data_IF_968905546613
#
_entry.id   IF_968905546613
#
_cell.length_a   1.000
_cell.length_b   1.000
_cell.length_c   1.000
_cell.angle_alpha   90.00
_cell.angle_beta   90.00
_cell.angle_gamma   90.00
#
_symmetry.space_group_name_H-M   'P 1'
#
loop_
_entity.id
_entity.type
_entity.pdbx_description
1 polymer ?
#
# COMPACT_ATOMS: atom_id res chain seq x y z
N UNK A 1 7.21 -30.84 31.49
CA UNK A 1 7.05 -30.77 30.24
C UNK A 1 7.39 -29.55 29.46
N UNK A 2 6.11 -28.90 29.19
CA UNK A 2 5.19 -28.07 28.51
C UNK A 2 6.10 -26.54 28.81
N UNK A 3 6.36 -26.87 30.04
CA UNK A 3 6.92 -25.18 30.95
C UNK A 3 8.13 -25.15 30.71
N UNK A 4 9.07 -26.51 30.64
CA UNK A 4 10.15 -26.61 30.52
C UNK A 4 10.83 -25.95 29.34
N UNK A 5 9.92 -26.12 27.73
CA UNK A 5 9.89 -25.93 26.99
C UNK A 5 9.71 -24.37 26.59
N UNK A 6 8.50 -23.71 27.32
CA UNK A 6 8.07 -22.40 27.25
C UNK A 6 8.91 -21.33 28.17
N UNK A 7 9.90 -22.36 29.06
CA UNK A 7 10.91 -21.24 29.83
C UNK A 7 11.86 -20.90 29.08
N UNK A 8 12.81 -22.15 27.72
CA UNK A 8 13.78 -21.81 26.92
C UNK A 8 13.75 -21.28 26.05
N UNK A 9 12.13 -20.82 25.50
CA UNK A 9 12.05 -20.32 24.49
C UNK A 9 12.12 -18.95 24.91
N UNK A 10 11.74 -18.31 26.41
CA UNK A 10 11.09 -17.23 26.88
C UNK A 10 12.58 -16.85 27.53
N UNK A 11 13.59 -17.84 27.88
CA UNK A 11 15.19 -17.41 28.08
C UNK A 11 15.37 -16.78 26.65
N UNK A 12 15.69 -17.78 25.30
CA UNK A 12 16.05 -17.42 24.19
C UNK A 12 15.43 -16.03 23.68
N UNK A 13 14.65 -15.06 24.40
CA UNK A 13 14.16 -14.02 24.09
C UNK A 13 12.40 -14.34 23.04
N UNK A 14 12.52 -15.88 22.53
CA UNK A 14 11.32 -15.85 22.11
C UNK A 14 10.22 -15.48 22.74
N UNK A 15 8.87 -14.76 22.19
CA UNK A 15 7.62 -14.67 22.15
C UNK A 15 6.79 -16.10 21.85
N UNK A 16 6.21 -16.99 22.95
CA UNK A 16 5.56 -17.87 22.57
C UNK A 16 3.77 -17.06 22.56
N UNK A 17 3.08 -17.64 21.14
CA UNK A 17 2.08 -16.96 21.02
C UNK A 17 1.04 -18.68 21.13
N UNK A 18 0.37 -18.85 19.80
CA UNK A 18 -0.88 -19.80 20.42
C UNK A 18 -0.18 -20.88 20.20
N UNK A 19 -0.65 -21.86 21.06
CA UNK A 19 0.17 -23.36 20.95
C UNK A 19 -1.25 -24.40 21.21
N UNK A 20 -1.20 -25.43 20.44
CA UNK A 20 -2.11 -26.78 20.24
C UNK A 20 -2.17 -27.92 20.67
N UNK A 21 -2.55 -28.61 21.16
CA UNK A 21 -1.97 -30.34 20.87
C UNK A 21 -3.28 -30.96 19.74
N UNK A 22 -1.79 -31.57 19.37
CA UNK A 22 -2.23 -32.47 17.52
C UNK A 22 -2.30 -33.80 18.35
N UNK A 23 -1.69 -34.63 18.98
CA UNK A 23 -1.95 -36.24 19.35
C UNK A 23 -1.43 -36.22 20.93
N UNK A 24 -2.12 -37.36 21.13
CA UNK A 24 -1.89 -37.45 22.58
C UNK A 24 -1.81 -39.29 22.53
N UNK A 25 -0.83 -40.00 22.48
CA UNK A 25 -0.60 -41.42 23.35
C UNK A 25 -0.75 -41.61 24.36
N UNK A 26 -0.17 -43.06 24.54
CA UNK A 26 0.26 -43.32 26.04
C UNK A 26 1.52 -43.12 26.25
N UNK A 27 2.66 -42.32 25.69
CA UNK A 27 3.82 -41.85 25.66
C UNK A 27 4.65 -40.98 25.26
N UNK A 28 3.47 -40.23 24.57
CA UNK A 28 3.99 -39.05 23.75
C UNK A 28 2.69 -38.62 23.60
N UNK A 29 3.10 -37.00 23.39
CA UNK A 29 2.16 -35.57 23.22
C UNK A 29 2.76 -34.72 22.10
N UNK A 30 2.54 -34.88 21.44
CA UNK A 30 2.77 -34.37 19.58
C UNK A 30 1.63 -32.68 20.01
N UNK A 31 2.63 -31.79 19.93
CA UNK A 31 2.03 -29.94 20.02
C UNK A 31 2.90 -29.13 18.83
N UNK A 32 2.05 -27.91 18.85
CA UNK A 32 2.16 -27.04 18.06
C UNK A 32 2.74 -26.15 18.82
N UNK A 33 3.89 -25.29 18.45
CA UNK A 33 3.98 -24.09 19.33
C UNK A 33 4.32 -22.98 18.60
N UNK A 34 3.52 -21.59 18.01
CA UNK A 34 3.67 -20.63 17.49
C UNK A 34 4.73 -19.81 18.53
N UNK A 35 5.72 -19.39 18.10
CA UNK A 35 7.08 -18.14 18.19
C UNK A 35 7.43 -17.49 17.33
N UNK A 36 7.35 -16.52 17.62
CA UNK A 36 7.24 -15.06 17.47
C UNK A 36 8.83 -15.01 17.61
N UNK A 37 9.54 -14.88 16.54
CA UNK A 37 11.55 -14.57 16.38
C UNK A 37 11.80 -13.24 15.80
N UNK A 38 13.08 -12.42 16.42
CA UNK A 38 13.21 -11.36 15.57
C UNK A 38 13.54 -11.18 14.92
N UNK A 39 14.30 -11.87 14.48
CA UNK A 39 15.36 -12.50 12.69
C UNK A 39 15.71 -14.20 12.87
N UNK A 40 16.38 -14.61 11.51
CA UNK A 40 16.48 -15.91 11.31
C UNK A 40 17.75 -16.17 12.34
N UNK A 41 18.72 -15.65 12.50
CA UNK A 41 19.62 -15.98 13.58
C UNK A 41 18.76 -16.33 15.15
N UNK A 42 17.45 -15.31 15.25
CA UNK A 42 17.07 -15.69 16.57
C UNK A 42 16.38 -16.94 16.81
N UNK A 43 15.65 -17.25 15.47
CA UNK A 43 14.86 -18.25 15.23
C UNK A 43 15.95 -19.67 15.46
N UNK A 44 17.17 -19.98 15.15
CA UNK A 44 18.38 -20.35 15.21
C UNK A 44 18.62 -21.02 16.71
N UNK A 45 18.49 -19.68 17.44
CA UNK A 45 18.88 -19.67 19.05
C UNK A 45 17.61 -20.40 19.58
N UNK A 46 16.48 -19.94 19.45
CA UNK A 46 15.57 -20.47 20.08
C UNK A 46 15.04 -22.30 19.60
N UNK A 47 15.63 -22.45 18.61
CA UNK A 47 15.76 -23.96 18.39
C UNK A 47 16.55 -24.62 19.50
N UNK A 48 17.76 -24.17 19.16
CA UNK A 48 18.74 -24.62 19.91
C UNK A 48 18.30 -24.75 21.88
N UNK A 49 17.84 -23.71 21.98
CA UNK A 49 17.59 -23.67 23.42
C UNK A 49 16.29 -24.68 23.46
N UNK A 50 15.34 -25.02 22.72
CA UNK A 50 14.27 -26.31 22.90
C UNK A 50 15.08 -27.19 22.54
N UNK A 51 16.10 -27.57 21.83
CA UNK A 51 16.53 -29.00 21.82
C UNK A 51 17.62 -29.49 22.88
N UNK A 52 17.95 -28.09 23.60
CA UNK A 52 18.65 -28.46 25.23
C UNK A 52 17.91 -29.50 26.37
N UNK A 53 15.98 -28.97 25.85
CA UNK A 53 15.14 -29.44 26.79
C UNK A 53 15.38 -30.85 26.62
N UNK A 54 15.57 -31.89 28.21
CA UNK A 54 15.83 -33.09 28.21
C UNK A 54 14.17 -33.82 27.87
N UNK A 55 13.98 -34.96 26.88
CA UNK A 55 13.07 -35.59 26.45
C UNK A 55 11.75 -34.67 25.71
N UNK A 56 12.39 -34.15 24.79
CA UNK A 56 11.87 -33.37 23.81
C UNK A 56 12.83 -33.76 22.77
N UNK A 57 11.71 -33.72 21.62
CA UNK A 57 12.15 -33.86 20.26
C UNK A 57 11.61 -33.20 19.20
N UNK A 58 11.75 -32.50 18.74
CA UNK A 58 11.44 -31.38 17.39
C UNK A 58 11.20 -32.03 16.03
N UNK A 59 9.99 -32.25 16.11
CA UNK A 59 9.87 -32.99 15.11
C UNK A 59 9.44 -32.80 13.37
N UNK A 60 9.17 -31.32 13.62
CA UNK A 60 9.06 -30.07 12.19
C UNK A 60 9.21 -28.94 12.54
N UNK A 61 10.05 -27.92 11.92
CA UNK A 61 10.30 -26.52 11.88
C UNK A 61 9.44 -26.32 11.23
N UNK A 62 8.75 -25.21 10.97
CA UNK A 62 7.73 -24.67 9.58
C UNK A 62 7.95 -22.80 9.90
N UNK A 63 8.22 -21.84 9.10
CA UNK A 63 7.95 -20.85 8.63
C UNK A 63 6.52 -20.99 8.25
N UNK A 64 5.10 -19.51 9.10
CA UNK A 64 4.06 -19.66 8.92
C UNK A 64 3.87 -18.68 7.66
N UNK A 65 5.03 -17.83 7.36
CA UNK A 65 5.08 -16.74 6.26
C UNK A 65 5.07 -17.58 5.00
N UNK A 66 6.08 -18.65 4.89
CA UNK A 66 6.36 -19.36 4.13
C UNK A 66 5.18 -20.80 3.63
N UNK A 67 4.67 -20.97 4.80
CA UNK A 67 3.68 -22.18 4.24
C UNK A 67 2.37 -21.33 4.04
N UNK A 68 2.24 -20.13 4.13
CA UNK A 68 0.72 -19.32 3.91
C UNK A 68 1.28 -18.52 2.26
N UNK A 69 2.42 -18.82 1.87
CA UNK A 69 2.76 -18.97 0.54
C UNK A 69 3.14 -20.05 -0.38
N UNK A 70 2.75 -21.09 0.21
CA UNK A 70 3.12 -22.54 -0.78
C UNK A 70 1.49 -22.69 -1.54
N UNK A 71 1.67 -22.79 -3.03
CA UNK A 71 1.22 -22.96 -3.84
C UNK A 71 0.76 -22.00 -4.54
N UNK A 72 1.21 -20.49 -3.95
CA UNK A 72 0.71 -18.98 -4.18
C UNK A 72 -0.59 -18.79 -3.36
N UNK A 73 -1.07 -17.56 -2.83
CA UNK A 73 -2.33 -16.90 -2.47
C UNK A 73 -3.70 -16.67 -3.43
N UNK A 74 -3.42 -16.74 -4.32
CA UNK A 74 -4.87 -16.71 -5.69
C UNK A 74 -4.82 -18.11 -6.14
N UNK A 75 -6.25 -18.44 -6.92
CA UNK A 75 -6.82 -18.74 -7.55
C UNK A 75 -7.39 -18.69 -8.78
N UNK A 76 -7.79 -18.99 -9.85
CA UNK A 76 -8.77 -18.81 -11.18
C UNK A 76 -9.74 -19.66 -10.83
N UNK A 77 -11.40 -19.51 -10.44
CA UNK A 77 -12.19 -19.99 -10.29
C UNK A 77 -13.27 -19.66 -11.31
N UNK A 78 -14.15 -20.44 -11.70
CA UNK A 78 -15.34 -20.63 -12.59
C UNK A 78 -16.57 -20.32 -12.15
N UNK A 79 -17.06 -19.20 -12.69
CA UNK A 79 -18.46 -18.74 -11.89
C UNK A 79 -19.55 -19.72 -12.52
N UNK A 80 -19.10 -20.38 -13.16
CA UNK A 80 -20.55 -21.23 -14.11
C UNK A 80 -20.09 -23.05 -13.40
N UNK A 81 -20.93 -23.85 -13.57
CA UNK A 81 -21.21 -24.71 -13.27
C UNK A 81 -21.11 -25.44 -14.99
N UNK A 82 -20.26 -26.85 -15.37
CA UNK A 82 -20.46 -26.93 -16.37
C UNK A 82 -20.95 -28.57 -16.26
N UNK A 83 -22.57 -28.85 -16.16
CA UNK A 83 -23.32 -29.84 -15.94
C UNK A 83 -23.63 -30.82 -17.23
N UNK A 84 -23.29 -30.12 -18.39
CA UNK A 84 -24.09 -30.92 -19.70
C UNK A 84 -23.82 -30.50 -20.66
N UNK A 85 -24.17 -30.80 -21.72
CA UNK A 85 -23.72 -30.35 -22.93
C UNK A 85 -24.21 -29.17 -23.58
N UNK A 86 -25.64 -29.12 -23.00
CA UNK A 86 -26.10 -27.63 -22.84
C UNK A 86 -25.25 -26.76 -22.33
N UNK A 87 -24.84 -26.82 -21.68
CA UNK A 87 -24.30 -25.32 -20.63
C UNK A 87 -23.00 -25.08 -21.77
N UNK A 88 -22.26 -26.57 -21.81
CA UNK A 88 -21.33 -26.14 -22.76
C UNK A 88 -21.27 -25.33 -24.15
N UNK A 89 -22.40 -25.77 -24.38
CA UNK A 89 -22.84 -24.78 -26.32
C UNK A 89 -23.14 -23.35 -25.94
N UNK A 90 -23.61 -23.42 -24.71
CA UNK A 90 -24.13 -21.91 -24.04
C UNK A 90 -22.84 -21.60 -23.87
N UNK A 91 -21.87 -21.60 -23.07
CA UNK A 91 -20.65 -21.18 -21.97
C UNK A 91 -19.59 -21.14 -23.35
N UNK A 92 -19.70 -22.29 -24.74
CA UNK A 92 -18.46 -22.01 -25.23
C UNK A 92 -19.25 -22.04 -26.91
N UNK A 93 -18.86 -23.40 -27.54
CA UNK A 93 -18.79 -23.26 -28.83
C UNK A 93 -20.61 -24.21 -29.25
N UNK A 94 -21.84 -23.94 -29.32
CA UNK A 94 -21.65 -22.42 -30.62
C UNK A 94 -21.85 -21.15 -30.34
N UNK A 95 -22.43 -21.48 -28.56
CA UNK A 95 -23.27 -19.95 -28.34
C UNK A 95 -22.70 -18.90 -28.12
N UNK A 96 -21.30 -19.21 -27.87
CA UNK A 96 -20.12 -17.69 -27.13
C UNK A 96 -19.96 -16.72 -28.55
N UNK A 97 -20.25 -17.43 -30.15
CA UNK A 97 -20.18 -16.83 -30.93
C UNK A 97 -20.75 -15.53 -31.30
N UNK A 98 -22.49 -15.70 -30.77
CA UNK A 98 -23.67 -14.78 -30.71
C UNK A 98 -22.86 -13.10 -29.56
N UNK A 99 -22.29 -14.31 -28.77
CA UNK A 99 -21.45 -13.01 -27.79
C UNK A 99 -20.71 -12.18 -27.95
N UNK A 100 -19.44 -13.01 -29.08
CA UNK A 100 -18.36 -12.19 -29.72
C UNK A 100 -18.94 -10.94 -30.72
N UNK A 101 -20.02 -11.35 -31.26
CA UNK A 101 -20.41 -10.89 -32.73
C UNK A 101 -21.12 -9.35 -31.70
N UNK A 102 -21.75 -9.83 -30.66
CA UNK A 102 -22.51 -8.74 -29.95
C UNK A 102 -21.30 -7.47 -29.47
N UNK A 103 -20.61 -8.04 -28.96
CA UNK A 103 -18.99 -7.07 -28.51
C UNK A 103 -18.63 -6.63 -29.50
N UNK A 104 -18.07 -7.35 -30.86
CA UNK A 104 -17.51 -6.71 -32.20
C UNK A 104 -18.99 -5.46 -32.83
N UNK A 105 -20.14 -5.53 -32.87
CA UNK A 105 -20.45 -4.71 -32.99
C UNK A 105 -21.30 -3.53 -31.76
N UNK A 106 -20.83 -3.61 -31.06
CA UNK A 106 -21.14 -2.94 -29.67
C UNK A 106 -20.03 -2.73 -28.52
N UNK A 107 -19.15 -1.90 -28.68
CA UNK A 107 -17.91 -2.64 -28.25
C UNK A 107 -18.03 -2.51 -26.50
N UNK A 108 -18.56 -1.71 -25.93
CA UNK A 108 -18.97 -0.98 -24.40
C UNK A 108 -19.59 -2.51 -23.78
N UNK A 109 -20.22 -3.03 -24.70
CA UNK A 109 -21.21 -4.41 -24.33
C UNK A 109 -19.93 -5.64 -23.34
N UNK A 110 -18.14 -5.27 -23.62
CA UNK A 110 -17.60 -6.03 -23.21
C UNK A 110 -17.36 -5.57 -22.11
N UNK A 111 -17.77 -5.11 -21.02
CA UNK A 111 -17.76 -4.57 -19.59
C UNK A 111 -19.11 -5.72 -18.86
N UNK A 112 -20.11 -5.65 -20.01
CA UNK A 112 -21.23 -6.39 -19.28
C UNK A 112 -21.26 -7.95 -19.19
N UNK A 113 -20.22 -8.49 -20.64
CA UNK A 113 -20.64 -9.35 -21.18
C UNK A 113 -19.39 -10.33 -20.97
N UNK A 114 -17.83 -9.56 -20.60
CA UNK A 114 -16.60 -10.69 -19.73
C UNK A 114 -16.62 -9.45 -18.46
N UNK A 115 -14.94 -10.82 -18.10
CA UNK A 115 -14.42 -10.10 -16.71
C UNK A 115 -14.49 -8.84 -16.91
N UNK A 116 -14.16 -8.06 -17.73
CA UNK A 116 -13.31 -7.04 -17.79
C UNK A 116 -13.88 -5.62 -17.14
N UNK A 117 -15.30 -6.02 -16.96
CA UNK A 117 -16.11 -4.80 -15.68
C UNK A 117 -15.82 -5.20 -14.48
N UNK A 118 -14.71 -5.58 -13.95
CA UNK A 118 -14.36 -6.38 -12.62
C UNK A 118 -12.71 -6.86 -12.38
N UNK A 119 -12.17 -7.03 -13.78
CA UNK A 119 -10.83 -7.40 -13.30
C UNK A 119 -10.07 -5.98 -13.67
N UNK A 120 -8.85 -5.79 -12.69
CA UNK A 120 -7.58 -4.76 -12.64
C UNK A 120 -6.46 -6.15 -13.12
N UNK A 121 -5.37 -5.35 -13.56
CA UNK A 121 -4.17 -5.68 -14.07
C UNK A 121 -3.22 -4.91 -12.84
N UNK A 122 -2.22 -6.20 -12.43
CA UNK A 122 -1.14 -5.54 -10.90
C UNK A 122 0.00 -5.59 -11.62
N UNK A 123 0.40 -4.46 -12.32
CA UNK A 123 1.74 -4.47 -13.06
C UNK A 123 2.61 -3.72 -12.75
N UNK A 124 3.84 -4.74 -12.77
CA UNK A 124 5.48 -4.53 -12.13
C UNK A 124 6.61 -4.76 -12.79
N UNK A 125 7.43 -4.46 -12.65
CA UNK A 125 9.07 -5.21 -13.33
C UNK A 125 9.62 -5.22 -11.83
N UNK A 126 9.86 -5.01 -10.90
CA UNK A 126 9.90 -5.64 -9.46
C UNK A 126 11.18 -4.50 -9.33
N UNK A 127 11.68 -3.28 -9.39
CA UNK A 127 12.66 -2.51 -9.45
C UNK A 127 12.53 -2.10 -8.13
N UNK A 128 11.58 -1.82 -7.51
CA UNK A 128 11.77 -1.10 -6.02
C UNK A 128 10.27 -1.91 -4.83
N UNK A 129 10.76 -3.49 -4.87
CA UNK A 129 10.19 -4.11 -3.92
C UNK A 129 10.11 -3.66 -2.40
N UNK A 130 9.06 -3.38 -1.88
CA UNK A 130 8.73 -2.83 -0.35
C UNK A 130 10.02 -2.41 0.08
N UNK A 131 10.66 -1.52 -0.73
CA UNK A 131 12.38 -0.87 0.16
C UNK A 131 13.34 -1.96 0.14
N UNK A 132 12.63 -3.10 -0.22
CA UNK A 132 14.19 -4.20 -0.44
C UNK A 132 14.98 -4.03 -2.16
N UNK A 133 14.43 -2.95 -2.35
CA UNK A 133 15.33 -2.45 -4.12
C UNK A 133 15.03 -3.38 -5.30
N UNK A 134 15.93 -3.91 -5.92
CA UNK A 134 15.17 -4.30 -7.09
C UNK A 134 15.36 -6.04 -6.83
N UNK A 135 14.20 -6.82 -6.79
CA UNK A 135 14.43 -8.28 -6.79
C UNK A 135 14.09 -8.51 -8.11
N UNK A 136 13.40 -7.85 -8.90
CA UNK A 136 12.81 -8.38 -10.21
C UNK A 136 11.90 -9.12 -10.24
N UNK A 137 11.13 -9.60 -11.30
CA UNK A 137 9.22 -9.99 -11.45
C UNK A 137 9.05 -10.88 -10.53
N UNK A 138 9.97 -11.99 -10.77
CA UNK A 138 9.77 -13.15 -9.90
C UNK A 138 9.65 -12.61 -8.57
N UNK A 139 11.03 -11.56 -8.04
CA UNK A 139 11.13 -11.59 -6.20
C UNK A 139 9.73 -10.90 -6.20
N UNK A 140 9.27 -10.10 -7.01
CA UNK A 140 8.10 -9.07 -6.63
C UNK A 140 6.34 -9.96 -6.56
N UNK A 141 6.48 -11.25 -7.28
CA UNK A 141 5.39 -11.90 -7.64
C UNK A 141 4.63 -11.88 -6.05
N UNK A 142 5.38 -12.84 -4.92
CA UNK A 142 4.66 -12.82 -3.84
C UNK A 142 4.02 -11.37 -3.50
N UNK A 143 4.23 -10.33 -3.78
CA UNK A 143 3.51 -9.31 -3.26
C UNK A 143 2.23 -8.89 -4.16
N UNK A 144 2.81 -9.03 -5.33
CA UNK A 144 1.49 -8.40 -6.49
C UNK A 144 0.29 -9.70 -6.05
N UNK A 145 0.62 -11.12 -6.03
CA UNK A 145 -0.56 -11.97 -4.77
C UNK A 145 -1.34 -11.48 -3.97
N UNK A 146 -0.24 -10.96 -3.02
CA UNK A 146 -1.02 -10.45 -1.64
C UNK A 146 -1.97 -9.11 -1.70
N UNK A 147 -1.25 -8.02 -3.01
CA UNK A 147 -2.15 -7.09 -3.65
C UNK A 147 -3.74 -7.54 -4.00
N UNK A 148 -2.98 -8.65 -4.91
CA UNK A 148 -4.77 -9.16 -5.50
C UNK A 148 -5.43 -9.59 -4.51
N UNK A 149 -5.40 -10.15 -3.69
CA UNK A 149 -6.12 -11.00 -2.27
C UNK A 149 -7.10 -9.45 -1.52
N UNK A 150 -5.68 -8.41 -1.49
CA UNK A 150 -6.74 -7.33 -0.45
C UNK A 150 -7.42 -6.79 -1.76
N UNK A 151 -7.34 -6.37 -2.80
CA UNK A 151 -8.43 -6.39 -3.98
C UNK A 151 -9.95 -6.94 -3.56
N UNK A 152 -9.24 -8.59 -4.09
CA UNK A 152 -10.56 -9.03 -3.72
C UNK A 152 -11.15 -9.13 -2.45
N UNK A 153 -10.77 -8.98 -1.49
CA UNK A 153 -11.28 -9.25 0.11
C UNK A 153 -11.86 -7.64 0.69
N UNK A 154 -11.46 -6.56 0.11
CA UNK A 154 -11.88 -6.12 0.36
C UNK A 154 -12.65 -4.74 -0.68
N UNK A 155 -12.47 -4.59 -1.77
CA UNK A 155 -13.55 -4.39 -2.97
C UNK A 155 -14.19 -5.23 -3.55
N UNK A 156 -14.02 -6.71 -3.83
CA UNK A 156 -14.06 -7.78 -4.86
C UNK A 156 -13.98 -7.48 -6.16
N UNK A 157 -12.64 -7.24 -6.40
CA UNK A 157 -11.88 -6.96 -7.20
C UNK A 157 -11.43 -8.56 -8.00
N UNK A 158 -11.19 -8.32 -9.29
CA UNK A 158 -10.25 -9.81 -9.62
C UNK A 158 -9.10 -9.15 -10.11
N UNK A 159 -8.04 -9.15 -9.23
CA UNK A 159 -7.28 -8.59 -9.76
C UNK A 159 -6.16 -9.76 -10.31
N UNK A 160 -5.11 -9.48 -11.41
CA UNK A 160 -4.35 -10.60 -11.79
C UNK A 160 -2.71 -9.74 -11.72
N UNK A 161 -1.89 -10.38 -11.27
CA UNK A 161 -0.39 -9.97 -11.12
C UNK A 161 0.26 -10.02 -12.66
N UNK A 162 0.78 -9.35 -13.01
CA UNK A 162 1.44 -8.88 -13.96
C UNK A 162 2.96 -8.84 -14.10
N UNK A 163 4.18 -9.55 -13.38
CA UNK A 163 5.09 -9.23 -13.71
C UNK A 163 6.41 -9.23 -14.76
N UNK A 164 6.69 -8.25 -15.30
CA UNK A 164 7.48 -8.40 -16.50
C UNK A 164 8.40 -8.16 -16.81
N UNK A 165 9.35 -9.20 -17.06
CA UNK A 165 10.62 -9.36 -17.11
C UNK A 165 11.28 -8.18 -17.90
N UNK A 166 11.16 -6.79 -17.97
CA UNK A 166 11.86 -5.88 -18.74
C UNK A 166 12.16 -4.75 -17.26
N UNK A 167 12.49 -3.78 -17.62
CA UNK A 167 12.97 -2.55 -17.12
C UNK A 167 12.76 -1.18 -18.33
N UNK A 168 12.79 -1.62 -19.10
CA UNK A 168 12.32 -0.34 -20.62
C UNK A 168 11.06 -0.28 -20.38
N UNK A 169 11.15 1.37 -20.18
CA UNK A 169 9.89 2.20 -20.25
C UNK A 169 8.96 1.84 -21.31
N UNK A 170 9.38 1.62 -22.91
CA UNK A 170 8.60 1.76 -24.12
C UNK A 170 8.35 -0.15 -24.07
N UNK A 171 9.07 -0.83 -23.24
CA UNK A 171 8.74 -2.41 -23.58
C UNK A 171 7.36 -2.21 -22.41
N UNK A 172 7.40 -1.71 -21.07
CA UNK A 172 5.99 -2.23 -20.40
C UNK A 172 4.77 -0.96 -20.66
N UNK A 173 5.08 0.28 -21.27
CA UNK A 173 4.06 0.81 -21.73
C UNK A 173 3.35 -0.12 -22.56
N UNK A 174 4.08 -0.25 -23.76
CA UNK A 174 3.69 -1.49 -24.72
C UNK A 174 2.93 -2.67 -24.46
N UNK A 175 3.98 -3.59 -23.36
CA UNK A 175 2.76 -4.57 -22.94
C UNK A 175 1.55 -4.32 -22.16
N UNK A 176 1.63 -3.32 -21.32
CA UNK A 176 0.24 -3.27 -20.39
C UNK A 176 -0.96 -2.50 -21.94
N UNK A 177 -0.42 -1.52 -22.79
CA UNK A 177 -1.57 -1.34 -23.97
C UNK A 177 -2.05 -2.73 -24.49
N UNK A 178 -1.38 -3.76 -24.97
CA UNK A 178 -1.57 -4.63 -25.58
C UNK A 178 -2.40 -5.72 -24.36
N UNK A 179 -2.58 -5.74 -23.04
CA UNK A 179 -3.06 -6.62 -22.27
C UNK A 179 -4.36 -5.48 -22.16
N UNK A 180 -4.35 -4.83 -22.27
CA UNK A 180 -5.95 -3.64 -21.42
C UNK A 180 -6.93 -4.06 -21.96
N UNK A 181 -7.08 -4.92 -23.21
CA UNK A 181 -8.59 -5.33 -23.69
C UNK A 181 -9.37 -5.70 -22.74
N UNK A 182 -8.02 -7.04 -21.83
CA UNK A 182 -8.92 -8.10 -21.00
C UNK A 182 -9.37 -6.92 -19.37
N UNK A 183 -8.76 -5.63 -19.01
CA UNK A 183 -8.86 -5.43 -17.70
C UNK A 183 -9.53 -3.72 -18.10
N UNK A 184 -10.70 -3.81 -16.92
CA UNK A 184 -11.26 -2.80 -16.12
C UNK A 184 -10.46 -1.29 -16.21
N UNK A 185 -9.28 -1.86 -15.34
CA UNK A 185 -8.45 -1.05 -14.58
C UNK A 185 -6.30 -1.32 -14.63
N UNK A 186 -5.85 -0.07 -14.61
CA UNK A 186 -4.54 -0.70 -14.41
C UNK A 186 -4.00 0.01 -12.91
N UNK A 187 -3.24 -1.17 -12.00
CA UNK A 187 -2.78 -0.65 -10.78
C UNK A 187 -0.88 -0.93 -11.05
N UNK A 188 0.13 0.51 -11.11
CA UNK A 188 1.33 0.14 -11.24
C UNK A 188 1.58 0.09 -9.68
N UNK A 189 2.42 -1.28 -9.11
CA UNK A 189 3.36 -1.81 -7.89
C UNK A 189 4.85 -1.61 -8.06
N UNK A 190 5.40 -1.35 -7.15
CA UNK A 190 7.03 -1.29 -7.25
C UNK A 190 8.03 -1.49 -8.32
N UNK A 191 7.43 -0.15 -8.99
CA UNK A 191 8.60 0.56 -10.30
C UNK A 191 9.39 1.64 -9.78
N UNK A 192 10.29 1.57 -9.79
CA UNK A 192 10.84 2.48 -9.51
C UNK A 192 11.21 3.91 -9.97
N UNK A 193 11.22 5.26 -9.11
CA UNK A 193 11.36 6.28 -9.89
C UNK A 193 12.93 6.73 -9.88
N UNK A 194 13.25 7.02 -11.68
CA UNK A 194 11.86 8.42 -12.13
C UNK A 194 11.20 7.28 -12.87
N UNK A 195 11.31 6.08 -13.37
CA UNK A 195 10.68 5.56 -14.68
C UNK A 195 8.98 5.36 -14.43
N UNK A 196 8.76 5.04 -13.28
CA UNK A 196 7.38 5.03 -12.47
C UNK A 196 6.58 6.31 -12.90
N UNK A 197 6.92 7.75 -13.06
CA UNK A 197 6.57 8.51 -13.40
C UNK A 197 5.77 8.99 -14.82
N UNK A 198 7.48 8.48 -15.80
CA UNK A 198 6.99 8.55 -17.11
C UNK A 198 6.26 7.16 -17.80
N UNK A 199 6.31 5.94 -16.76
CA UNK A 199 5.23 5.18 -17.79
C UNK A 199 3.81 5.06 -17.07
N UNK A 200 2.97 5.76 -15.86
CA UNK A 200 2.25 6.27 -15.47
C UNK A 200 1.65 7.17 -16.52
N UNK A 201 1.69 8.09 -16.85
CA UNK A 201 1.79 9.42 -17.50
C UNK A 201 1.66 9.31 -18.70
N UNK A 202 2.23 8.22 -19.20
CA UNK A 202 1.77 7.46 -20.76
C UNK A 202 1.08 6.71 -20.62
N UNK A 203 0.98 5.74 -20.07
CA UNK A 203 -0.09 4.83 -19.83
C UNK A 203 -1.84 5.81 -19.53
N UNK A 204 -1.62 6.80 -18.62
CA UNK A 204 -2.74 7.44 -18.44
C UNK A 204 -3.30 8.09 -19.70
N UNK A 205 -2.58 8.44 -20.76
CA UNK A 205 -2.37 9.43 -21.88
C UNK A 205 -3.14 8.37 -22.79
N UNK A 206 -2.90 6.82 -23.09
CA UNK A 206 -2.73 6.22 -23.93
C UNK A 206 -3.85 5.20 -24.10
N UNK A 207 -4.51 5.23 -23.07
CA UNK A 207 -5.49 4.33 -22.37
C UNK A 207 -6.77 5.09 -21.88
N UNK A 208 -7.99 4.18 -22.22
CA UNK A 208 -9.38 4.76 -22.13
C UNK A 208 -9.99 3.74 -20.78
N UNK A 209 -8.90 3.51 -19.91
CA UNK A 209 -9.37 3.08 -18.90
C UNK A 209 -8.32 3.51 -17.56
N UNK A 210 -8.73 3.50 -16.51
CA UNK A 210 -7.80 4.34 -15.01
C UNK A 210 -6.71 3.46 -14.90
N UNK A 211 -5.71 4.30 -15.20
CA UNK A 211 -4.41 3.67 -14.44
C UNK A 211 -4.08 4.36 -12.90
N UNK A 212 -3.83 3.69 -12.32
CA UNK A 212 -3.51 4.14 -10.58
C UNK A 212 -2.20 3.79 -10.21
N UNK A 213 -1.23 4.38 -10.01
CA UNK A 213 -0.10 4.24 -9.12
C UNK A 213 -0.15 4.41 -7.63
N UNK A 214 -0.33 2.53 -6.93
CA UNK A 214 -0.85 2.51 -5.79
C UNK A 214 0.79 3.69 -4.67
N UNK A 215 1.98 3.11 -4.84
CA UNK A 215 3.24 3.56 -4.38
C UNK A 215 3.51 4.94 -4.53
N UNK A 216 2.65 6.13 -5.44
CA UNK A 216 2.20 7.66 -5.59
C UNK A 216 1.31 7.85 -5.04
N UNK A 217 -0.35 7.59 -5.35
CA UNK A 217 -1.53 7.90 -5.34
C UNK A 217 -1.97 7.53 -3.86
N UNK A 218 -1.41 6.49 -3.73
CA UNK A 218 -2.96 5.37 -2.47
C UNK A 218 -1.49 6.31 -1.01
N UNK A 219 -0.16 6.20 -1.40
CA UNK A 219 0.43 6.83 -0.40
C UNK A 219 -0.18 8.25 0.25
N UNK A 220 0.05 8.73 -0.98
CA UNK A 220 -0.40 10.24 -1.05
C UNK A 220 -2.08 10.46 -0.71
N UNK A 221 -2.98 9.71 -0.67
CA UNK A 221 -4.70 9.70 -0.22
C UNK A 221 -4.66 9.40 1.14
N UNK A 222 -4.03 8.50 1.61
CA UNK A 222 -3.72 7.88 3.03
C UNK A 222 -3.16 8.79 4.14
N UNK A 223 -1.76 9.48 3.45
CA UNK A 223 -1.34 10.01 4.41
C UNK A 223 -2.12 12.00 4.15
N UNK A 224 -2.94 12.29 3.67
CA UNK A 224 -3.68 13.14 3.59
C UNK A 224 -4.91 13.10 4.58
N UNK A 225 -5.69 12.22 4.84
CA UNK A 225 -6.44 11.69 5.22
C UNK A 225 -5.86 11.62 6.69
N UNK A 226 -5.08 11.20 6.78
CA UNK A 226 -4.42 11.25 8.46
C UNK A 226 -4.22 12.46 8.77
N UNK A 227 -3.59 13.22 7.76
CA UNK A 227 -3.32 14.43 7.97
C UNK A 227 -4.67 15.43 8.38
N UNK A 228 -5.30 15.28 7.94
CA UNK A 228 -6.70 16.19 8.01
C UNK A 228 -7.07 16.06 9.55
N UNK A 229 -7.26 14.77 10.26
CA UNK A 229 -7.48 14.27 11.37
C UNK A 229 -6.99 14.88 12.13
N UNK A 230 -5.29 14.63 12.14
CA UNK A 230 -4.61 15.30 13.00
C UNK A 230 -5.10 16.59 12.98
N UNK A 231 -5.03 17.68 12.04
CA UNK A 231 -5.45 19.18 12.04
C UNK A 231 -6.13 19.46 12.84
N UNK A 232 -7.35 18.50 12.72
CA UNK A 232 -8.61 19.03 13.79
C UNK A 232 -8.30 18.85 15.32
N UNK A 233 -7.29 17.60 15.47
CA UNK A 233 -7.19 17.40 17.31
C UNK A 233 -5.81 18.43 17.24
N UNK A 234 -5.07 18.92 16.35
CA UNK A 234 -4.39 20.42 17.02
C UNK A 234 -4.90 21.75 16.73
N UNK A 235 -5.82 22.07 16.03
CA UNK A 235 -6.89 23.09 15.72
C UNK A 235 -5.64 23.82 15.03
N UNK A 236 -5.12 23.27 13.88
CA UNK A 236 -4.20 24.12 12.89
C UNK A 236 -5.07 23.81 12.04
N UNK A 237 -4.64 24.69 10.91
CA UNK A 237 -5.40 24.79 9.32
C UNK A 237 -4.22 24.47 8.40
N UNK A 238 -4.50 23.61 7.28
CA UNK A 238 -3.38 23.11 6.27
C UNK A 238 -2.74 24.49 5.27
N UNK A 239 -3.31 24.98 4.97
CA UNK A 239 -2.95 26.45 4.46
C UNK A 239 -1.51 27.85 5.14
N UNK A 240 -1.52 27.24 6.76
CA UNK A 240 -0.43 27.50 7.66
C UNK A 240 0.25 27.05 7.64
N UNK A 241 0.61 26.06 7.55
CA UNK A 241 1.59 24.93 7.94
C UNK A 241 2.71 24.84 6.98
N UNK A 242 4.30 25.00 7.74
CA UNK A 242 5.41 24.32 7.18
C UNK A 242 5.25 23.01 7.36
N UNK A 243 5.37 22.09 6.62
CA UNK A 243 5.18 21.36 6.05
C UNK A 243 6.85 20.40 5.48
N UNK A 244 7.52 19.14 6.11
CA UNK A 244 8.35 18.65 5.82
C UNK A 244 8.50 17.40 5.32
N UNK A 245 8.82 17.43 4.11
CA UNK A 245 8.88 15.67 3.21
C UNK A 245 9.71 15.32 2.97
N UNK A 246 10.46 14.32 4.13
CA UNK A 246 11.64 13.65 3.60
C UNK A 246 11.12 12.37 2.87
N UNK A 247 12.36 12.22 1.65
CA UNK A 247 12.22 11.51 0.74
C UNK A 247 11.30 11.88 -0.56
N UNK A 248 12.33 12.27 -1.84
CA UNK A 248 11.77 12.84 -2.81
C UNK A 248 11.34 11.68 -4.12
N UNK A 249 10.98 10.56 -3.59
CA UNK A 249 10.69 9.45 -4.52
C UNK A 249 9.65 9.31 -5.26
N UNK A 250 8.49 8.39 -5.67
CA UNK A 250 7.37 7.80 -6.03
C UNK A 250 6.30 8.65 -4.85
N UNK A 251 6.30 8.42 -3.41
CA UNK A 251 5.43 8.72 -2.48
C UNK A 251 5.41 10.44 -1.96
N UNK A 252 6.77 10.50 -2.14
CA UNK A 252 7.00 11.80 -1.74
C UNK A 252 6.72 13.08 -2.61
N UNK A 253 6.93 12.53 -3.31
CA UNK A 253 6.45 13.81 -4.53
C UNK A 253 4.88 13.87 -4.91
N UNK A 254 4.20 12.66 -5.28
CA UNK A 254 2.61 12.54 -4.99
C UNK A 254 2.36 13.32 -3.56
N UNK A 255 2.67 12.74 -2.69
CA UNK A 255 2.36 13.52 -1.12
C UNK A 255 2.01 14.87 -1.42
N UNK A 256 3.29 15.63 -1.77
CA UNK A 256 3.63 16.75 -1.85
C UNK A 256 2.51 17.91 -2.96
N UNK A 257 2.48 16.82 -4.07
CA UNK A 257 1.11 17.41 -5.63
C UNK A 257 -0.04 17.45 -4.89
N UNK A 258 -0.32 16.50 -3.99
CA UNK A 258 -1.85 16.27 -3.32
C UNK A 258 -2.38 17.01 -2.18
N UNK A 259 -1.04 17.09 -1.60
CA UNK A 259 -1.20 18.56 -0.68
C UNK A 259 -1.18 19.61 -0.88
N UNK A 260 -0.23 20.15 -1.97
CA UNK A 260 -1.30 21.40 -2.40
C UNK A 260 -2.15 21.30 -3.15
N UNK A 261 -2.51 20.68 -3.66
CA UNK A 261 -4.00 20.36 -4.59
C UNK A 261 -4.68 20.60 -3.23
N UNK A 262 -5.01 20.01 -2.19
CA UNK A 262 -5.66 20.61 -1.22
C UNK A 262 -5.69 21.63 -0.26
N UNK A 263 -4.31 22.76 -0.56
CA UNK A 263 -4.24 23.86 -0.03
C UNK A 263 -3.15 24.44 0.91
N UNK A 264 -2.12 23.22 0.75
CA UNK A 264 -0.82 23.49 1.72
C UNK A 264 0.05 24.16 0.60
N UNK A 265 0.38 25.55 1.20
CA UNK A 265 1.52 26.76 0.76
C UNK A 265 3.03 26.29 1.17
N UNK A 266 3.05 25.84 2.09
CA UNK A 266 4.67 25.95 2.35
C UNK A 266 4.98 24.22 3.00
N UNK A 267 5.77 23.83 1.55
CA UNK A 267 6.42 22.34 1.90
C UNK A 267 8.12 22.50 1.52
N UNK A 268 8.71 21.95 2.24
CA UNK A 268 9.87 21.80 2.19
C UNK A 268 10.05 19.90 1.87
N UNK A 269 10.67 19.92 0.41
CA UNK A 269 10.89 18.61 0.08
C UNK A 269 12.81 17.89 0.70
N UNK A 270 12.68 17.24 1.32
CA UNK A 270 14.37 16.81 1.52
C UNK A 270 14.63 15.74 1.08
N UNK A 271 15.86 15.08 0.41
CA UNK A 271 16.51 13.77 0.08
C UNK A 271 17.72 14.02 0.78
N UNK A 272 18.51 12.51 0.50
CA UNK A 272 19.69 12.28 0.86
C UNK A 272 21.10 13.74 1.27
N UNK A 273 20.29 14.67 0.32
CA UNK A 273 21.42 15.61 0.31
C UNK A 273 21.27 17.09 1.26
N UNK A 274 19.86 16.50 1.47
CA UNK A 274 19.04 17.75 2.34
C UNK A 274 17.63 18.32 1.53
N UNK A 275 17.44 19.95 1.90
CA UNK A 275 16.54 20.35 1.03
C UNK A 275 16.94 20.79 -0.45
N UNK A 276 15.90 19.85 -1.25
CA UNK A 276 15.56 20.19 -2.54
C UNK A 276 15.43 21.77 -3.14
N UNK A 277 16.95 22.00 -2.82
CA UNK A 277 17.02 23.39 -3.61
C UNK A 277 17.50 24.14 -4.73
N UNK A 278 17.21 25.61 -5.34
CA UNK A 278 17.50 25.94 -6.88
C UNK A 278 18.76 25.94 -6.88
N UNK A 279 19.69 25.50 -5.78
CA UNK A 279 21.01 25.99 -5.58
C UNK A 279 22.05 24.47 -6.24
N UNK A 280 21.08 23.50 -6.29
CA UNK A 280 21.18 22.14 -6.22
C UNK A 280 21.44 21.92 -8.18
N UNK A 281 22.46 21.56 -8.63
CA UNK A 281 22.59 21.28 -9.81
C UNK A 281 21.95 19.20 -10.33
N UNK A 282 21.75 18.91 -9.45
CA UNK A 282 21.42 17.17 -9.99
C UNK A 282 19.90 17.10 -9.60
N UNK A 283 19.12 17.91 -9.54
CA UNK A 283 17.83 17.62 -9.61
C UNK A 283 17.18 17.30 -10.71
N UNK A 284 16.40 16.09 -11.38
CA UNK A 284 15.56 15.71 -12.02
C UNK A 284 14.37 16.94 -11.89
N UNK A 285 13.45 16.37 -12.92
CA UNK A 285 12.32 17.33 -13.35
C UNK A 285 11.24 17.48 -12.19
N UNK A 286 10.95 16.10 -11.63
CA UNK A 286 10.27 16.50 -10.26
C UNK A 286 10.58 16.61 -9.45
N UNK A 287 11.88 16.45 -8.89
CA UNK A 287 12.68 17.06 -8.06
C UNK A 287 12.57 18.83 -8.06
N UNK A 288 13.18 19.51 -9.34
CA UNK A 288 12.49 20.71 -9.80
C UNK A 288 11.22 21.47 -9.15
N UNK A 289 10.33 20.40 -9.62
CA UNK A 289 8.98 21.27 -8.94
C UNK A 289 8.84 21.71 -7.89
N UNK A 290 9.58 21.00 -6.89
CA UNK A 290 9.54 21.73 -5.44
C UNK A 290 10.92 21.68 -4.59
N UNK A 291 11.68 22.55 -5.95
CA UNK A 291 13.27 23.54 -5.48
C UNK A 291 12.49 24.61 -4.45
N UNK A 292 13.26 24.95 -4.01
CA UNK A 292 13.13 26.52 -2.92
C UNK A 292 14.55 27.22 -2.82
N UNK A 293 14.23 28.40 -2.15
CA UNK A 293 15.32 29.13 -2.06
C UNK A 293 16.44 28.86 -0.57
N UNK A 294 15.63 28.11 -0.38
CA UNK A 294 16.29 28.17 1.22
C UNK A 294 17.02 26.48 0.80
N UNK A 295 18.13 26.53 1.31
CA UNK A 295 19.48 25.57 1.33
C UNK A 295 19.53 24.96 3.02
N UNK A 296 20.39 23.45 3.26
CA UNK A 296 20.52 23.14 4.42
C UNK A 296 19.84 21.40 4.45
N UNK A 297 20.26 20.83 5.74
CA UNK A 297 20.00 19.47 5.98
C UNK A 297 18.60 19.15 6.34
N UNK A 298 18.23 17.87 6.81
CA UNK A 298 16.83 17.93 7.09
C UNK A 298 16.45 18.43 8.66
N UNK A 299 17.72 18.65 9.44
CA UNK A 299 17.52 19.04 10.45
C UNK A 299 16.99 20.76 10.57
N UNK A 300 17.82 21.49 9.92
CA UNK A 300 17.22 22.72 9.28
C UNK A 300 15.97 22.50 8.81
N UNK A 301 15.29 22.01 8.10
CA UNK A 301 14.21 21.96 7.42
C UNK A 301 12.92 21.68 8.78
N UNK A 302 13.49 20.99 9.78
CA UNK A 302 12.16 20.45 10.65
C UNK A 302 12.65 21.30 11.57
N UNK A 303 13.19 22.37 11.89
CA UNK A 303 13.23 23.64 12.75
C UNK A 303 12.15 24.52 12.43
N UNK A 304 11.28 24.36 13.32
CA UNK A 304 9.66 25.00 13.28
C UNK A 304 8.83 24.35 12.52
N UNK A 305 8.77 23.43 11.62
CA UNK A 305 7.98 22.78 11.07
C UNK A 305 7.08 21.87 12.09
N UNK A 306 5.32 22.44 11.74
CA UNK A 306 4.30 21.42 11.98
C UNK A 306 4.46 20.72 11.81
N UNK A 307 4.60 19.82 10.91
CA UNK A 307 4.25 18.74 10.20
C UNK A 307 5.29 17.77 9.44
N UNK A 308 5.97 16.43 9.68
CA UNK A 308 6.93 16.09 9.35
C UNK A 308 6.38 14.78 8.72
N UNK A 309 6.93 14.42 7.26
CA UNK A 309 6.11 13.67 6.93
C UNK A 309 7.01 12.78 6.18
N UNK A 310 8.07 11.31 6.74
CA UNK A 310 9.03 10.70 6.37
C UNK A 310 8.11 9.34 5.20
N UNK A 311 8.85 9.21 4.38
CA UNK A 311 8.86 8.31 3.24
C UNK A 311 10.08 7.84 2.57
N UNK A 312 11.59 7.59 3.60
CA UNK A 312 12.57 7.37 2.99
C UNK A 312 13.26 6.56 3.69
N UNK A 313 14.40 6.46 4.49
CA UNK A 313 14.97 5.07 5.24
C UNK A 313 15.03 5.40 7.00
N UNK A 314 15.18 4.01 7.05
CA UNK A 314 15.34 4.03 8.69
C UNK A 314 16.01 4.76 9.49
N UNK A 315 16.04 5.71 10.54
CA UNK A 315 16.47 6.19 11.77
C UNK A 315 17.48 7.75 10.79
N UNK A 316 16.68 8.22 10.29
CA UNK A 316 17.16 9.24 9.71
C UNK A 316 16.97 10.31 10.35
N UNK A 317 15.70 10.61 11.39
CA UNK A 317 14.81 11.75 12.52
C UNK A 317 15.72 11.61 13.52
N UNK A 318 16.45 12.20 14.14
CA UNK A 318 16.64 12.18 15.79
C UNK A 318 15.53 12.88 16.54
N UNK A 319 15.93 12.39 18.01
CA UNK A 319 14.68 13.37 19.20
C UNK A 319 14.63 14.67 18.94
N UNK A 320 16.34 15.55 18.61
CA UNK A 320 16.37 16.72 18.54
C UNK A 320 15.77 17.64 17.69
N UNK A 321 15.66 16.82 16.77
CA UNK A 321 15.12 17.11 15.11
C UNK A 321 13.62 17.28 15.59
N UNK A 322 12.84 16.20 16.32
CA UNK A 322 11.44 16.40 16.89
C UNK A 322 11.38 17.49 17.60
N UNK A 323 12.17 17.55 18.55
CA UNK A 323 11.85 18.74 19.62
C UNK A 323 12.10 20.22 19.08
N UNK A 324 12.81 20.56 17.91
CA UNK A 324 13.28 21.88 16.88
C UNK A 324 11.69 22.12 16.32
N UNK A 325 10.89 21.21 16.13
CA UNK A 325 10.01 21.54 15.28
C UNK A 325 8.59 22.72 15.92
N UNK A 326 7.94 22.69 15.69
CA UNK A 326 6.45 23.94 16.36
C UNK A 326 6.04 23.26 17.03
N UNK A 327 5.19 24.13 18.24
CA UNK A 327 4.31 23.17 19.12
C UNK A 327 3.19 22.65 18.74
N UNK A 328 2.52 21.50 19.32
CA UNK A 328 1.86 20.18 19.36
C UNK A 328 2.80 19.63 17.35
N UNK A 329 3.05 19.41 17.44
CA UNK A 329 3.68 18.82 15.97
C UNK A 329 3.68 17.62 15.54
N UNK A 330 3.12 17.16 14.23
CA UNK A 330 2.81 15.99 13.72
C UNK A 330 4.16 15.21 12.73
N UNK A 331 3.83 13.72 13.07
CA UNK A 331 5.42 13.38 12.56
C UNK A 331 4.49 12.07 12.51
N UNK A 332 4.70 11.74 11.03
CA UNK A 332 4.17 10.23 10.05
C UNK A 332 6.04 9.59 9.60
N UNK A 333 6.41 8.66 10.32
CA UNK A 333 7.17 7.76 10.29
C UNK A 333 6.69 6.92 9.48
N UNK A 334 6.92 7.07 7.84
CA UNK A 334 6.09 5.91 7.58
C UNK A 334 7.10 4.46 6.90
N UNK A 335 8.58 5.17 6.92
CA UNK A 335 9.68 4.35 6.10
C UNK A 335 9.01 2.68 6.63
N UNK A 336 9.40 1.44 5.97
CA UNK A 336 8.96 0.27 6.12
C UNK A 336 10.62 -0.39 6.37
N UNK A 337 10.70 -1.21 6.78
CA UNK A 337 10.08 -2.32 7.93
C UNK A 337 10.19 -1.47 9.36
N UNK A 338 11.33 -0.38 9.14
CA UNK A 338 11.85 0.26 10.65
C UNK A 338 11.54 1.81 9.52
N UNK A 339 11.25 2.51 10.86
CA UNK A 339 10.59 4.39 10.42
C UNK A 339 11.30 5.33 11.07
N UNK A 340 11.44 6.29 10.12
CA UNK A 340 12.60 7.20 10.24
C UNK A 340 13.17 7.73 11.74
N UNK A 341 12.06 7.56 12.46
CA UNK A 341 11.97 7.45 14.04
C UNK A 341 11.44 6.30 14.53
N UNK A 342 12.20 6.28 15.78
CA UNK A 342 11.31 4.94 16.64
C UNK A 342 10.02 5.79 17.45
N UNK A 343 8.76 5.46 17.31
CA UNK A 343 7.80 6.24 18.26
C UNK A 343 8.01 6.18 19.49
N UNK A 344 8.40 5.32 20.11
CA UNK A 344 8.55 5.14 21.77
C UNK A 344 9.61 6.59 22.26
N UNK A 345 10.61 6.89 21.62
CA UNK A 345 11.61 8.07 21.56
C UNK A 345 10.77 9.65 21.62
N UNK A 346 9.54 9.51 21.34
CA UNK A 346 9.21 10.71 20.77
C UNK A 346 7.95 10.66 21.53
N UNK A 347 6.97 10.13 21.78
CA UNK A 347 5.41 9.78 21.77
C UNK A 347 4.87 10.88 22.52
N UNK A 348 5.87 11.41 23.74
CA UNK A 348 5.97 12.60 24.56
C UNK A 348 5.69 13.81 23.85
N UNK A 349 6.35 13.98 23.11
CA UNK A 349 7.17 15.03 22.44
C UNK A 349 6.08 15.77 21.26
N UNK A 350 5.01 14.75 20.81
CA UNK A 350 4.79 14.65 19.34
C UNK A 350 2.78 14.90 19.86
N UNK A 351 2.17 15.85 18.97
CA UNK A 351 0.55 15.29 19.21
C UNK A 351 -0.02 14.44 18.51
N UNK A 352 0.42 14.34 17.57
CA UNK A 352 0.32 13.08 16.43
C UNK A 352 1.44 11.75 16.07
N UNK A 353 1.72 11.00 16.62
CA UNK A 353 2.49 10.05 16.15
C UNK A 353 1.69 8.28 14.78
N UNK A 354 2.32 8.91 13.70
CA UNK A 354 1.78 7.70 12.98
C UNK A 354 2.87 7.16 12.16
N UNK A 355 2.40 5.41 11.35
CA UNK A 355 3.47 4.93 11.01
C UNK A 355 3.02 4.05 9.94
N UNK A 356 3.94 3.72 9.13
CA UNK A 356 3.30 2.49 7.95
C UNK A 356 3.00 0.98 8.64
N UNK A 357 3.49 0.80 9.71
CA UNK A 357 3.58 -0.55 10.49
C UNK A 357 2.22 -0.74 11.15
N UNK A 358 1.58 -1.91 11.48
CA UNK A 358 0.70 -3.06 11.71
C UNK A 358 0.66 -2.15 13.38
N UNK A 359 1.89 -2.61 14.16
CA UNK A 359 1.78 -3.17 15.43
C UNK A 359 2.14 -1.36 16.16
N UNK A 360 1.55 -0.43 15.22
CA UNK A 360 1.32 0.85 16.12
C UNK A 360 0.13 1.69 15.88
N UNK A 361 -0.49 2.30 16.91
CA UNK A 361 -1.74 3.03 16.30
C UNK A 361 -1.38 3.84 15.48
N UNK A 362 -2.35 4.40 14.49
CA UNK A 362 -2.43 5.08 12.92
C UNK A 362 -2.07 4.43 12.19
N UNK A 363 -1.81 3.17 11.97
CA UNK A 363 -1.15 2.73 10.41
C UNK A 363 -1.62 3.50 9.24
N UNK A 364 -0.44 4.32 8.99
CA UNK A 364 -0.65 4.64 7.55
C UNK A 364 -0.46 3.67 6.72
N UNK A 365 -1.56 3.08 5.68
CA UNK A 365 -1.21 1.56 4.56
C UNK A 365 -2.68 2.20 3.82
N UNK A 366 -1.62 2.19 2.34
CA UNK A 366 -2.61 2.14 0.69
C UNK A 366 -3.70 1.47 0.94
N UNK A 367 -3.71 0.12 1.52
CA UNK A 367 -4.67 -0.86 1.73
C UNK A 367 -6.44 0.11 2.48
N UNK A 368 -6.17 1.13 2.41
CA UNK A 368 -7.60 1.99 2.77
C UNK A 368 -7.68 3.01 1.59
N UNK A 369 -7.05 3.04 0.49
CA UNK A 369 -7.30 3.60 -0.59
C UNK A 369 -7.53 2.90 -1.54
N UNK A 370 -6.34 2.22 -2.10
CA UNK A 370 -6.08 1.54 -3.86
C UNK A 370 -7.55 0.96 -4.19
N UNK A 371 -8.16 -0.40 -3.33
CA UNK A 371 -9.24 -1.00 -3.31
C UNK A 371 -10.52 -0.20 -3.61
N UNK A 372 -10.86 0.63 -2.81
CA UNK A 372 -11.73 2.00 -3.15
C UNK A 372 -11.73 2.91 -3.99
N UNK A 373 -10.60 2.83 -4.41
CA UNK A 373 -9.99 3.81 -5.74
C UNK A 373 -10.56 3.53 -7.18
N UNK A 374 -10.28 1.95 -7.13
CA UNK A 374 -10.59 1.26 -8.54
C UNK A 374 -11.68 1.02 -8.40
N UNK A 375 -12.37 0.09 -6.77
CA UNK A 375 -13.86 -0.38 -7.35
C UNK A 375 -14.81 0.91 -7.65
N UNK A 376 -14.38 2.21 -7.11
CA UNK A 376 -15.12 3.29 -7.70
C UNK A 376 -15.08 3.78 -9.15
N UNK A 377 -13.76 3.32 -9.43
CA UNK A 377 -13.39 4.06 -10.79
C UNK A 377 -14.06 2.54 -12.34
N UNK A 378 -13.73 1.43 -11.70
CA UNK A 378 -14.69 0.61 -12.42
C UNK A 378 -16.08 0.83 -12.58
N UNK A 379 -17.23 1.08 -10.83
CA UNK A 379 -18.48 0.92 -11.10
C UNK A 379 -18.97 2.01 -12.03
N UNK A 380 -17.97 2.80 -12.09
CA UNK A 380 -18.66 4.10 -13.41
C UNK A 380 -17.63 4.16 -14.16
N UNK A 381 -17.33 3.12 -14.71
CA UNK A 381 -16.28 2.96 -16.30
C UNK A 381 -15.49 4.52 -16.41
N UNK A 382 -14.92 4.86 -15.40
CA UNK A 382 -14.25 6.33 -15.60
C UNK A 382 -13.12 5.84 -16.84
N UNK A 383 -12.88 7.16 -17.62
CA UNK A 383 -11.60 6.77 -18.78
C UNK A 383 -10.44 7.04 -17.90
N UNK A 384 -10.24 7.51 -16.77
CA UNK A 384 -9.10 7.79 -16.23
C UNK A 384 -9.37 8.14 -14.53
N UNK A 385 -8.27 8.40 -13.86
CA UNK A 385 -8.52 8.96 -12.43
C UNK A 385 -7.94 10.45 -12.21
N UNK A 386 -8.99 10.81 -11.70
CA UNK A 386 -8.24 12.92 -11.61
C UNK A 386 -7.68 13.14 -10.17
N UNK A 387 -7.37 14.68 -9.85
CA UNK A 387 -6.80 14.84 -8.96
C UNK A 387 -8.19 14.82 -7.71
N UNK A 388 -9.24 15.37 -8.00
CA UNK A 388 -10.45 15.32 -7.75
C UNK A 388 -11.05 14.37 -6.69
N UNK A 389 -10.83 13.10 -7.54
CA UNK A 389 -11.18 11.61 -7.22
C UNK A 389 -10.07 10.62 -5.67
N UNK A 390 -8.76 11.59 -5.49
CA UNK A 390 -7.68 11.20 -5.19
C UNK A 390 -8.09 12.21 -3.85
N UNK A 391 -8.38 13.56 -3.83
CA UNK A 391 -8.69 14.25 -2.83
C UNK A 391 -10.35 13.95 -2.16
N UNK A 392 -11.10 13.67 -2.85
CA UNK A 392 -13.00 12.70 -2.38
C UNK A 392 -12.52 11.91 -1.70
N UNK A 393 -11.91 10.92 -2.22
CA UNK A 393 -10.71 9.26 -1.62
C UNK A 393 -10.81 9.85 -0.09
N UNK A 394 -9.55 10.90 -0.08
CA UNK A 394 -8.71 11.15 1.34
C UNK A 394 -9.92 11.47 2.43
N UNK A 395 -10.53 12.59 1.62
CA UNK A 395 -11.88 13.07 2.39
C UNK A 395 -12.75 11.89 2.82
N UNK A 396 -13.26 11.22 2.32
CA UNK A 396 -13.99 9.88 2.46
C UNK A 396 -13.30 9.28 3.58
N UNK A 397 -12.24 8.57 3.35
CA UNK A 397 -11.10 7.78 4.45
C UNK A 397 -11.19 8.97 6.17
N UNK A 398 -10.90 9.71 5.75
CA UNK A 398 -10.71 10.75 6.99
C UNK A 398 -12.32 11.39 8.01
N UNK A 399 -13.58 10.89 7.36
CA UNK A 399 -14.75 11.32 7.55
C UNK A 399 -15.52 9.57 8.57
N UNK A 400 -14.97 9.00 7.94
CA UNK A 400 -15.03 7.70 8.68
C UNK A 400 -14.99 7.55 10.46
N UNK A 401 -13.82 8.47 10.60
CA UNK A 401 -13.51 8.72 11.99
C UNK A 401 -14.33 9.93 12.73
N UNK A 402 -14.96 9.55 13.82
CA UNK A 402 -16.13 10.10 13.96
C UNK A 402 -15.75 11.07 15.14
N UNK A 403 -16.24 12.44 15.40
CA UNK A 403 -15.51 13.70 16.22
C UNK A 403 -15.55 12.78 17.68
N UNK A 404 -16.28 11.84 18.25
CA UNK A 404 -16.65 11.49 19.28
C UNK A 404 -14.89 10.65 19.07
N UNK A 405 -14.49 9.66 18.56
CA UNK A 405 -13.50 8.75 18.26
C UNK A 405 -12.18 9.54 18.11
N UNK A 406 -12.29 10.79 17.72
CA UNK A 406 -10.80 11.37 16.75
C UNK A 406 -10.13 11.37 18.06
N UNK A 407 -8.78 11.04 18.42
CA UNK A 407 -7.97 11.28 19.38
C UNK A 407 -6.72 10.82 18.62
N UNK A 408 -5.42 11.05 19.16
CA UNK A 408 -4.21 10.93 18.79
C UNK A 408 -3.57 9.61 18.42
N UNK A 409 -4.31 8.69 19.00
CA UNK A 409 -4.37 6.95 18.44
C UNK A 409 -4.95 6.74 17.53
N UNK A 410 -6.06 7.80 17.44
CA UNK A 410 -7.01 7.36 16.17
C UNK A 410 -7.20 8.48 15.34
N UNK A 411 -6.19 8.55 14.15
CA UNK A 411 -6.68 9.31 13.46
C UNK A 411 -6.88 8.94 12.08
N UNK A 412 -7.15 7.78 12.04
CA UNK A 412 -6.84 6.88 10.55
C UNK A 412 -8.14 5.41 10.55
N UNK A 413 -8.99 5.42 10.36
CA UNK A 413 -9.44 4.01 10.40
C UNK A 413 -8.64 3.09 10.16
N UNK A 414 -8.82 2.23 10.78
CA UNK A 414 -8.26 0.37 10.69
C UNK A 414 -8.79 0.04 9.01
N UNK A 415 -7.62 -0.90 9.03
CA UNK A 415 -7.20 -1.58 7.26
C UNK A 415 -8.19 -2.38 7.29
N UNK A 416 -9.22 -2.98 8.74
CA UNK A 416 -10.00 -4.05 7.95
C UNK A 416 -11.53 -3.42 8.60
N UNK A 417 -11.31 -1.98 8.58
CA UNK A 417 -12.89 -1.23 8.96
C UNK A 417 -13.50 -1.56 7.60
N UNK A 418 -14.69 -2.56 7.50
CA UNK A 418 -15.31 -3.18 5.85
C UNK A 418 -15.99 -1.48 5.60
N UNK A 419 -16.14 -0.34 6.43
CA UNK A 419 -16.74 0.81 5.48
C UNK A 419 -15.93 1.41 4.55
N UNK A 420 -14.85 1.36 4.82
CA UNK A 420 -13.69 2.28 4.33
C UNK A 420 -13.94 1.95 2.84
N UNK A 421 -13.44 1.04 2.00
CA UNK A 421 -13.75 0.44 0.31
C UNK A 421 -14.93 1.40 -0.03
N UNK A 422 -16.01 1.11 0.38
CA UNK A 422 -17.46 1.32 0.03
C UNK A 422 -17.24 3.01 0.11
N UNK A 423 -17.29 3.36 1.18
CA UNK A 423 -17.28 4.78 1.31
C UNK A 423 -16.04 5.76 -0.13
N UNK A 424 -14.87 5.31 0.25
CA UNK A 424 -13.91 5.55 -0.82
C UNK A 424 -14.25 5.28 -2.26
N UNK A 425 -15.39 4.06 -2.84
CA UNK A 425 -15.45 3.89 -3.88
C UNK A 425 -16.27 4.72 -4.48
N UNK A 426 -17.80 4.87 -3.47
CA UNK A 426 -18.64 5.42 -2.97
C UNK A 426 -18.05 7.46 -4.10
N UNK A 427 -17.47 7.95 -3.16
CA UNK A 427 -16.65 9.51 -3.19
C UNK A 427 -15.75 9.34 -4.05
N UNK A 428 -15.04 8.62 -5.17
CA UNK A 428 -14.24 8.04 -6.18
C UNK A 428 -15.45 8.26 -7.59
N UNK A 429 -16.58 7.83 -7.32
CA UNK A 429 -17.61 7.52 -8.55
C UNK A 429 -18.01 8.79 -8.46
N UNK A 430 -18.57 10.09 -7.22
CA UNK A 430 -19.27 10.98 -7.57
C UNK A 430 -18.28 11.80 -7.81
N UNK A 431 -17.29 12.16 -7.56
CA UNK A 431 -16.04 12.83 -8.26
C UNK A 431 -15.99 12.61 -9.86
N UNK A 432 -15.66 11.26 -10.12
CA UNK A 432 -15.25 10.73 -11.67
C UNK A 432 -16.86 11.25 -12.17
N UNK A 433 -17.69 11.72 -11.94
CA UNK A 433 -19.25 11.81 -12.52
C UNK A 433 -18.78 14.08 -12.55
N UNK A 434 -18.81 14.34 -11.33
CA UNK A 434 -18.52 15.76 -11.66
C UNK A 434 -17.49 16.49 -12.67
N UNK A 435 -16.35 15.12 -12.69
CA UNK A 435 -15.26 15.46 -13.06
C UNK A 435 -15.55 15.18 -15.37
N UNK A 436 -16.80 14.87 -15.61
CA UNK A 436 -17.06 14.52 -16.40
C UNK A 436 -15.92 13.25 -17.02
N UNK A 437 -15.59 12.32 -16.48
CA UNK A 437 -14.51 11.34 -16.93
C UNK A 437 -15.41 10.09 -16.56
N UNK A 438 -17.04 9.97 -15.62
CA UNK A 438 -17.37 8.67 -15.71
C UNK A 438 -18.56 8.29 -17.30
N UNK A 439 -18.53 7.08 -17.23
CA UNK A 439 -19.20 6.59 -18.53
C UNK A 439 -20.46 6.06 -17.99
N UNK A 440 -20.73 5.73 -16.96
CA UNK A 440 -21.49 5.06 -16.45
C UNK A 440 -22.41 5.64 -15.03
#
# INVERSE_FOLDING_TARGET
>A
MLARVTQAIAEAGGNLGDFSLVSRSRNDLIRILHVDASSEAHVEDIIKAVESVEEIEILEISDRTFALHDGGKISVESKLELTGAEDLAMAYTPGVGRVCMEIAQHPDRVYDLTIKGNTVAIVTDGSAVLGLGNLGPAGALPVMEGKALLFKKFAGLDAFPICLDTQDTDEIVAAVKHLSPVFGGVNLEDISAPRCFEIEERLRKELDIPVFHDDQHGTAIVTLAALINSLKLVNKNLPQLKIVINGAGAAGVAIARLLQKAGASEILMCDSKGIISHSRDDLNSQKQEFAVEASGSLADAMQGADVFLGVSVPGVVSVEMVESMAENPIVFAMSNPIPEIQPELVLDKVAVMATGRSDYPNQINNVLAFPGVLRGALDCRAQGITTSMYLEAAYAIADLISPQDLNAECIIPSVFDERVSTAVASAVKHAARVDGVARK
#
